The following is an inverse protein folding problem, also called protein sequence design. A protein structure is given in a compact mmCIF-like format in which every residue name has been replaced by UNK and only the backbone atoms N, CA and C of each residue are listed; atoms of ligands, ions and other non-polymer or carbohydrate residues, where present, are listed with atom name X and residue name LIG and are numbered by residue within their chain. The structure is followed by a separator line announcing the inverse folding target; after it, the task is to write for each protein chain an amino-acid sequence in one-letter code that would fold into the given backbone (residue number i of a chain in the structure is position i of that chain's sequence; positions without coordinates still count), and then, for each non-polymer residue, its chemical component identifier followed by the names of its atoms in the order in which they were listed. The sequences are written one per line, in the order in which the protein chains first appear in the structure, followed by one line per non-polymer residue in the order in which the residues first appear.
data_IF_558183084235
#
_entry.id   IF_558183084235
#
_cell.length_a   1.000
_cell.length_b   1.000
_cell.length_c   1.000
_cell.angle_alpha   90.00
_cell.angle_beta   90.00
_cell.angle_gamma   90.00
#
_symmetry.space_group_name_H-M   'P 1'
#
loop_
_entity.id
_entity.type
_entity.pdbx_description
1 polymer ?
#
# COMPACT_ATOMS: atom_id res chain seq x y z
N UNK A 1 31.59 9.33 22.65
CA UNK A 1 30.61 9.02 21.28
C UNK A 1 29.96 9.52 21.24
N UNK A 2 29.34 10.17 19.76
CA UNK A 2 28.13 10.61 19.81
C UNK A 2 27.14 8.99 19.30
N UNK A 3 25.93 9.02 19.86
CA UNK A 3 25.12 8.22 20.01
C UNK A 3 24.22 8.71 18.66
N UNK A 4 24.75 8.30 17.61
CA UNK A 4 23.80 7.64 16.42
C UNK A 4 22.30 7.86 17.04
N UNK A 5 21.14 8.78 17.30
CA UNK A 5 19.67 8.52 17.27
C UNK A 5 19.43 7.89 15.66
N UNK A 6 18.87 6.16 16.12
CA UNK A 6 18.03 6.13 14.51
C UNK A 6 16.73 6.30 15.05
N UNK A 7 16.48 7.37 14.29
CA UNK A 7 15.09 7.57 14.30
C UNK A 7 13.96 6.53 14.20
N UNK A 8 13.91 5.93 14.69
CA UNK A 8 12.11 4.98 14.58
C UNK A 8 12.45 3.77 14.33
N UNK A 9 13.06 2.67 13.68
CA UNK A 9 12.65 2.06 13.12
C UNK A 9 13.86 0.78 13.88
N UNK A 10 13.45 0.62 15.08
CA UNK A 10 13.93 -0.57 15.37
C UNK A 10 13.38 -2.28 15.24
N UNK A 11 13.99 -3.28 15.72
CA UNK A 11 13.29 -4.83 15.46
C UNK A 11 11.77 -4.66 15.73
N UNK A 12 11.79 -4.13 16.64
CA UNK A 12 10.07 -4.23 17.54
C UNK A 12 9.53 -3.02 16.78
N UNK A 13 9.68 -2.44 15.79
CA UNK A 13 8.80 -1.38 14.95
C UNK A 13 8.61 -2.30 13.36
N UNK A 14 9.95 -3.14 13.41
CA UNK A 14 9.99 -3.53 12.28
C UNK A 14 8.64 -4.82 12.22
N UNK A 15 8.75 -5.67 13.19
CA UNK A 15 8.43 -7.19 13.41
C UNK A 15 6.64 -6.53 13.92
N UNK A 16 6.63 -5.25 14.35
CA UNK A 16 4.91 -5.13 14.70
C UNK A 16 4.04 -4.16 13.76
N UNK A 17 4.67 -3.52 12.60
CA UNK A 17 4.18 -2.18 11.82
C UNK A 17 5.05 -2.54 10.56
N UNK A 18 6.40 -2.64 10.63
CA UNK A 18 6.90 -3.14 9.15
C UNK A 18 6.31 -4.54 8.50
N UNK A 19 6.15 -5.36 9.26
CA UNK A 19 5.45 -6.44 8.88
C UNK A 19 3.97 -6.26 8.51
N UNK A 20 2.95 -5.50 8.73
CA UNK A 20 1.62 -5.12 8.26
C UNK A 20 1.60 -4.25 7.58
N UNK A 21 3.03 -3.57 7.36
CA UNK A 21 3.09 -2.46 6.14
C UNK A 21 3.38 -2.87 4.85
N UNK A 22 4.54 -4.23 5.37
CA UNK A 22 4.66 -5.13 3.71
C UNK A 22 3.94 -5.60 3.24
N UNK A 23 3.06 -6.23 4.27
CA UNK A 23 1.58 -7.29 3.82
C UNK A 23 1.09 -6.37 2.49
N UNK A 24 0.32 -4.92 3.25
CA UNK A 24 -0.52 -4.41 2.87
C UNK A 24 0.03 -3.77 1.33
N UNK A 25 1.22 -3.41 1.35
CA UNK A 25 1.74 -2.92 0.06
C UNK A 25 1.38 -3.68 -1.17
N UNK A 26 2.05 -5.65 -0.46
CA UNK A 26 2.11 -5.98 -1.38
C UNK A 26 0.58 -7.03 -1.90
N UNK A 27 -0.09 -7.24 -0.63
CA UNK A 27 -1.70 -7.16 -1.07
C UNK A 27 -2.61 -6.43 -1.98
N UNK A 28 -2.88 -5.10 -1.40
CA UNK A 28 -2.98 -4.00 -1.93
C UNK A 28 -2.78 -2.69 -3.24
N UNK A 29 -1.59 -2.35 -2.30
CA UNK A 29 -1.21 -1.71 -3.55
C UNK A 29 -0.66 -2.39 -4.85
N UNK A 30 0.44 -3.58 -4.49
CA UNK A 30 0.73 -4.12 -5.92
C UNK A 30 -0.70 -4.67 -6.99
N UNK A 31 -1.93 -5.22 -5.99
CA UNK A 31 -2.59 -5.48 -7.11
C UNK A 31 -3.47 -4.55 -7.77
N UNK A 32 -3.21 -3.32 -6.73
CA UNK A 32 -4.03 -1.79 -7.53
C UNK A 32 -3.49 -1.22 -9.03
N UNK A 33 -1.76 -1.62 -8.86
CA UNK A 33 -0.78 -1.28 -9.65
C UNK A 33 -0.95 -1.93 -10.90
N UNK A 34 -1.06 -3.26 -10.41
CA UNK A 34 -1.50 -4.04 -11.90
C UNK A 34 -2.85 -3.95 -12.33
N UNK A 35 -3.94 -4.02 -11.60
CA UNK A 35 -5.54 -3.08 -12.28
C UNK A 35 -5.20 -2.13 -13.47
N UNK A 36 -4.44 -0.85 -12.56
CA UNK A 36 -4.03 0.19 -13.59
C UNK A 36 -3.51 0.02 -14.60
N UNK A 37 -2.75 -0.82 -14.67
CA UNK A 37 -1.45 -0.73 -15.67
C UNK A 37 -2.48 -1.21 -17.01
N UNK A 38 -3.63 -3.22 -16.52
CA UNK A 38 -4.16 -3.38 -17.26
C UNK A 38 -5.32 -3.04 -17.92
N UNK A 39 -6.03 -1.71 -16.63
CA UNK A 39 -7.29 -0.87 -17.79
C UNK A 39 -6.53 -0.11 -18.97
N UNK A 40 -5.13 0.57 -18.59
CA UNK A 40 -4.58 1.75 -19.43
C UNK A 40 -4.28 0.86 -20.78
N UNK A 41 -3.70 -0.22 -20.64
CA UNK A 41 -3.38 -1.42 -21.61
C UNK A 41 -4.87 -1.69 -22.73
N UNK A 42 -5.68 -2.03 -21.87
CA UNK A 42 -7.01 -2.29 -22.75
C UNK A 42 -7.70 -0.77 -23.18
N UNK A 43 -7.47 0.04 -23.03
CA UNK A 43 -7.71 1.26 -23.35
C UNK A 43 -8.78 1.89 -22.84
N UNK A 44 -9.17 1.29 -21.73
CA UNK A 44 -10.12 1.75 -20.44
C UNK A 44 -9.85 2.64 -19.57
N UNK A 45 -9.40 3.89 -20.27
CA UNK A 45 -9.16 5.05 -19.04
C UNK A 45 -10.00 5.44 -17.99
N UNK A 46 -11.68 5.75 -18.48
CA UNK A 46 -12.37 5.48 -16.80
C UNK A 46 -11.85 4.31 -15.51
N UNK A 47 -11.93 3.06 -16.17
CA UNK A 47 -11.01 2.07 -15.24
C UNK A 47 -10.05 2.16 -14.71
N UNK A 48 -8.80 2.69 -15.50
CA UNK A 48 -7.67 2.75 -15.21
C UNK A 48 -7.62 4.50 -14.08
N UNK A 49 -8.56 5.10 -14.32
CA UNK A 49 -8.08 6.53 -13.19
C UNK A 49 -9.23 5.67 -11.76
N UNK A 50 -10.33 5.03 -12.26
CA UNK A 50 -10.90 4.79 -10.60
C UNK A 50 -9.91 3.59 -10.21
N UNK A 51 -8.83 2.88 -10.72
CA UNK A 51 -7.80 2.40 -10.20
C UNK A 51 -6.64 2.87 -9.77
N UNK A 52 -6.36 4.12 -10.31
CA UNK A 52 -5.55 4.83 -9.65
C UNK A 52 -5.79 5.24 -8.33
N UNK A 53 -7.26 5.91 -7.99
CA UNK A 53 -7.95 5.96 -6.82
C UNK A 53 -7.75 4.44 -5.73
N UNK A 54 -8.00 3.32 -6.32
CA UNK A 54 -7.43 2.21 -5.21
C UNK A 54 -6.67 2.35 -4.77
N UNK A 55 -5.54 2.53 -5.81
CA UNK A 55 -3.76 2.39 -5.37
C UNK A 55 -3.87 3.69 -4.24
N UNK A 56 -4.00 4.91 -4.80
CA UNK A 56 -4.05 5.96 -3.91
C UNK A 56 -4.51 5.47 -2.35
N UNK A 57 -5.93 5.34 -2.46
CA UNK A 57 -6.18 4.94 -1.02
C UNK A 57 -5.15 3.42 -0.27
N UNK A 58 -4.90 2.50 -1.09
CA UNK A 58 -4.07 1.67 -0.46
C UNK A 58 -2.61 2.26 -0.13
N UNK A 59 -2.13 3.43 -0.21
CA UNK A 59 -0.89 3.72 -0.67
C UNK A 59 -1.36 4.34 1.03
N UNK A 60 -1.97 5.52 1.29
CA UNK A 60 -2.37 5.97 2.55
C UNK A 60 -3.01 5.21 3.44
N UNK A 61 -3.49 4.11 3.35
CA UNK A 61 -3.69 3.29 4.32
C UNK A 61 -2.61 2.11 4.67
N UNK A 62 -1.23 1.76 3.86
CA UNK A 62 -0.17 1.38 3.94
C UNK A 62 0.59 2.01 4.62
N UNK A 63 0.83 2.97 4.91
CA UNK A 63 1.40 4.38 5.35
C UNK A 63 0.62 4.53 7.31
N UNK A 64 -0.52 4.42 7.00
CA UNK A 64 -0.80 4.47 8.32
C UNK A 64 -0.75 3.08 8.94
N UNK A 65 -0.42 1.92 8.70
CA UNK A 65 0.10 1.06 8.91
C UNK A 65 1.39 0.95 9.67
N UNK A 66 2.11 1.56 8.78
CA UNK A 66 3.61 2.00 9.24
C UNK A 66 3.66 2.69 10.31
N UNK A 67 2.75 4.01 10.50
CA UNK A 67 2.50 4.93 11.72
C UNK A 67 1.71 4.26 13.02
N UNK A 68 1.59 2.83 12.68
CA UNK A 68 0.99 1.79 13.68
C UNK A 68 -0.03 1.78 14.03
N UNK A 69 -0.67 1.85 12.72
CA UNK A 69 -2.34 1.60 12.79
C UNK A 69 -2.70 -0.02 13.23
N UNK A 70 -3.29 -0.71 14.11
CA UNK A 70 -3.56 -1.80 14.24
C UNK A 70 -4.89 -2.75 14.25
N UNK A 71 -5.80 -1.82 13.18
CA UNK A 71 -7.08 -1.99 13.49
C UNK A 71 -7.69 -1.43 11.40
N UNK A 72 -8.35 -2.14 11.23
CA UNK A 72 -9.22 -1.98 9.86
C UNK A 72 -10.04 -0.91 10.23
N UNK A 73 -9.89 0.37 9.76
CA UNK A 73 -10.70 1.02 9.57
C UNK A 73 -12.11 0.95 9.32
N UNK A 74 -13.17 0.75 9.59
CA UNK A 74 -14.84 0.63 9.23
C UNK A 74 -14.60 1.34 7.80
N UNK A 75 -15.14 0.77 7.19
CA UNK A 75 -15.22 1.31 5.70
C UNK A 75 -15.42 2.79 5.59
N UNK A 76 -16.56 3.55 6.53
CA UNK A 76 -17.06 4.63 6.89
C UNK A 76 -16.08 5.56 7.29
N UNK A 77 -15.00 4.55 8.14
CA UNK A 77 -14.32 5.38 9.10
C UNK A 77 -13.18 5.81 8.40
N UNK A 78 -12.77 4.86 7.50
CA UNK A 78 -11.48 5.21 6.27
C UNK A 78 -11.76 5.89 5.34
N UNK A 79 -13.11 6.13 4.82
CA UNK A 79 -13.20 7.60 3.68
C UNK A 79 -13.51 9.04 4.35
N UNK A 80 -13.90 8.71 5.62
CA UNK A 80 -14.19 9.56 6.44
C UNK A 80 -12.83 10.14 6.91
N UNK A 81 -11.55 9.42 7.31
CA UNK A 81 -10.17 9.81 7.41
C UNK A 81 -9.62 10.42 5.92
N UNK A 82 -9.96 9.52 4.97
CA UNK A 82 -9.42 10.15 3.54
C UNK A 82 -9.53 11.17 3.48
N UNK A 83 -10.82 11.73 3.34
CA UNK A 83 -11.44 13.02 2.78
C UNK A 83 -11.08 14.41 4.35
N UNK A 84 -9.99 13.76 5.09
CA UNK A 84 -9.22 15.25 5.71
C UNK A 84 -8.06 14.66 6.29
N UNK A 85 -7.91 13.87 5.54
CA UNK A 85 -5.69 13.16 6.26
C UNK A 85 -5.64 14.21 4.95
N UNK A 86 -4.32 14.96 5.28
CA UNK A 86 -3.59 16.05 4.56
C UNK A 86 -2.24 15.66 3.92
N UNK A 87 -1.96 14.44 4.06
CA UNK A 87 -0.85 13.69 3.49
C UNK A 87 -0.96 13.88 2.01
N UNK A 88 0.32 13.91 1.45
CA UNK A 88 0.44 13.96 -0.21
C UNK A 88 -0.52 12.89 -1.06
N UNK A 89 -0.34 11.93 -0.92
CA UNK A 89 -1.10 10.88 -1.48
C UNK A 89 -2.58 11.39 -0.79
N UNK A 90 -3.62 11.63 -0.22
CA UNK A 90 -4.73 11.89 0.70
C UNK A 90 -5.71 13.19 -0.61
N UNK A 91 -4.54 14.07 -0.41
CA UNK A 91 -4.91 15.29 -1.40
C UNK A 91 -4.89 14.61 -3.04
N UNK A 92 -3.79 14.06 -3.26
CA UNK A 92 -3.51 13.70 -4.71
C UNK A 92 -4.79 12.77 -5.31
N UNK A 93 -5.68 11.86 -3.73
CA UNK A 93 -6.73 10.83 -4.23
C UNK A 93 -7.98 11.91 -4.21
N UNK A 94 -8.12 13.22 -3.74
CA UNK A 94 -9.43 14.02 -3.99
C UNK A 94 -9.11 14.39 -5.07
N UNK A 95 -7.76 15.17 -5.30
CA UNK A 95 -7.59 15.59 -6.51
C UNK A 95 -7.57 14.87 -7.71
N UNK A 96 -8.36 13.56 -8.02
CA UNK A 96 -8.66 12.84 -8.76
C UNK A 96 -9.43 13.26 -9.75
N UNK A 97 -9.60 13.13 -11.19
CA UNK A 97 -10.74 13.54 -11.62
C UNK A 97 -11.53 12.38 -11.95
N UNK A 98 -12.91 13.00 -11.90
CA UNK A 98 -13.76 11.80 -12.46
C UNK A 98 -13.88 10.78 -12.94
N UNK A 99 -13.88 9.42 -12.73
CA UNK A 99 -13.65 8.31 -13.85
C UNK A 99 -14.32 8.50 -15.08
N UNK A 100 -15.50 8.65 -15.00
CA UNK A 100 -16.73 8.58 -16.21
C UNK A 100 -16.10 9.62 -17.45
N UNK A 101 -15.56 10.67 -17.17
CA UNK A 101 -15.31 11.75 -17.85
C UNK A 101 -13.19 11.73 -18.06
N UNK A 102 -12.92 10.18 -17.95
CA UNK A 102 -11.50 10.39 -18.01
C UNK A 102 -11.09 9.98 -19.57
N UNK A 103 -9.81 10.66 -20.06
CA UNK A 103 -9.06 11.22 -21.43
C UNK A 103 -8.23 10.12 -21.17
N UNK A 104 -7.37 9.60 -22.11
CA UNK A 104 -6.35 9.10 -22.15
C UNK A 104 -4.80 9.63 -21.00
N UNK A 105 -5.06 11.51 -21.82
CA UNK A 105 -3.88 11.67 -21.22
C UNK A 105 -3.95 12.17 -19.94
N UNK A 106 -5.28 12.13 -19.61
CA UNK A 106 -6.55 12.16 -17.37
C UNK A 106 -5.23 10.86 -17.04
N UNK A 107 -6.07 9.72 -17.47
CA UNK A 107 -5.37 8.52 -17.05
C UNK A 107 -3.70 7.98 -17.08
N UNK A 108 -2.85 9.15 -18.02
CA UNK A 108 -1.81 8.90 -17.93
C UNK A 108 -0.98 9.78 -16.79
N UNK A 109 -1.60 11.27 -16.45
CA UNK A 109 -1.66 11.48 -15.23
C UNK A 109 -1.73 11.34 -14.24
N UNK A 110 -2.58 10.35 -14.08
CA UNK A 110 -3.13 10.14 -12.80
C UNK A 110 -2.10 8.95 -12.30
N UNK A 111 -2.07 7.63 -13.20
CA UNK A 111 -0.95 6.71 -13.45
C UNK A 111 0.71 7.07 -13.05
N UNK A 112 0.70 8.84 -13.43
CA UNK A 112 2.23 9.49 -13.23
C UNK A 112 2.42 9.42 -11.52
N UNK A 113 0.78 10.00 -11.03
CA UNK A 113 0.90 10.46 -9.91
C UNK A 113 0.69 9.50 -8.87
N UNK A 114 0.20 7.88 -9.21
CA UNK A 114 0.31 6.73 -8.30
C UNK A 114 1.74 6.01 -8.57
N UNK A 115 2.69 6.50 -9.11
CA UNK A 115 3.94 5.80 -9.71
C UNK A 115 5.02 6.90 -8.37
N UNK A 116 4.89 8.25 -8.39
CA UNK A 116 5.41 8.95 -7.47
C UNK A 116 5.37 8.55 -6.08
N UNK A 117 3.67 8.18 -5.42
CA UNK A 117 3.83 7.72 -4.37
C UNK A 117 3.77 6.44 -3.87
N UNK A 118 3.89 5.58 -4.95
CA UNK A 118 4.44 4.38 -4.83
C UNK A 118 5.81 4.39 -4.45
N UNK A 119 6.68 4.62 -5.40
CA UNK A 119 7.83 5.06 -4.98
C UNK A 119 8.65 5.51 -3.95
N UNK A 120 7.99 6.55 -3.69
CA UNK A 120 7.67 7.25 -1.96
C UNK A 120 7.76 6.17 -1.05
N UNK A 121 6.78 5.26 -1.04
CA UNK A 121 6.29 4.45 -0.52
C UNK A 121 7.65 3.01 -0.02
N UNK A 122 8.00 2.86 -1.32
CA UNK A 122 8.63 1.67 -1.44
C UNK A 122 9.93 1.97 -0.73
N UNK A 123 10.36 3.60 -1.03
CA UNK A 123 11.49 4.02 0.01
C UNK A 123 11.27 4.10 1.36
N UNK A 124 10.04 3.81 1.63
CA UNK A 124 9.76 4.35 3.43
C UNK A 124 9.54 2.29 3.65
N UNK A 125 9.54 1.22 3.06
CA UNK A 125 9.22 0.48 3.65
C UNK A 125 11.30 0.01 4.08
N UNK A 126 11.18 -0.68 5.05
CA UNK A 126 12.77 -1.49 5.31
C UNK A 126 13.07 -2.81 4.75
N UNK A 127 12.19 -3.39 3.93
CA UNK A 127 12.30 -4.21 3.01
C UNK A 127 12.30 -4.44 2.35
N UNK A 128 12.41 -4.83 0.96
CA UNK A 128 12.19 -5.30 -0.37
C UNK A 128 11.08 -6.39 -0.50
N UNK A 129 10.12 -5.69 -0.98
CA UNK A 129 8.79 -6.48 -1.15
C UNK A 129 9.07 -6.91 -2.56
N UNK A 130 9.33 -7.82 -2.94
CA UNK A 130 9.27 -9.10 -4.04
C UNK A 130 7.55 -8.77 -4.64
N UNK A 131 7.34 -8.64 -5.73
CA UNK A 131 6.56 -8.78 -6.66
C UNK A 131 5.49 -10.11 -6.21
N UNK A 132 4.55 -9.86 -5.73
CA UNK A 132 3.72 -11.02 -5.42
C UNK A 132 2.94 -11.34 -6.35
N UNK A 133 2.24 -9.88 -7.57
CA UNK A 133 1.43 -11.13 -8.24
C UNK A 133 2.05 -9.76 -9.54
N UNK A 134 1.67 -11.10 -10.67
CA UNK A 134 2.11 -10.55 -12.15
C UNK A 134 0.16 -10.68 -12.98
N UNK A 135 0.76 -10.22 -13.85
CA UNK A 135 -1.01 -10.20 -15.10
C UNK A 135 -1.12 -11.92 -15.28
N UNK A 136 -0.13 -12.82 -14.65
CA UNK A 136 -0.03 -14.15 -15.26
C UNK A 136 -0.33 -15.18 -13.24
N UNK A 137 -0.30 -14.52 -12.37
CA UNK A 137 -0.81 -15.09 -11.19
C UNK A 137 0.25 -16.13 -10.72
N UNK A 138 1.09 -15.05 -10.43
CA UNK A 138 2.25 -15.98 -9.23
C UNK A 138 2.12 -15.24 -8.17
N UNK A 139 1.95 -16.32 -7.20
CA UNK A 139 1.73 -15.98 -5.26
C UNK A 139 3.38 -16.62 -4.73
N UNK A 140 4.33 -15.77 -5.16
CA UNK A 140 5.53 -15.67 -3.49
C UNK A 140 4.96 -15.41 -2.18
N UNK A 141 3.47 -15.33 -1.65
CA UNK A 141 2.67 -14.19 -0.41
C UNK A 141 3.28 -15.40 0.49
N UNK A 142 2.25 -17.00 0.31
CA UNK A 142 2.80 -17.80 1.55
C UNK A 142 4.34 -18.03 1.74
N UNK A 143 5.14 -17.40 1.16
CA UNK A 143 6.69 -18.03 1.85
C UNK A 143 6.85 -16.68 2.42
N UNK A 144 6.50 -15.33 2.17
CA UNK A 144 6.76 -14.65 3.16
C UNK A 144 6.78 -14.19 4.41
N UNK A 145 4.84 -14.79 4.68
CA UNK A 145 4.21 -14.82 5.43
C UNK A 145 4.71 -15.61 6.28
N UNK A 146 5.02 -17.01 5.72
CA UNK A 146 5.79 -18.23 6.59
C UNK A 146 6.73 -17.77 7.15
N UNK A 147 7.99 -16.76 6.47
CA UNK A 147 9.33 -16.45 7.06
C UNK A 147 8.94 -15.35 8.14
N UNK A 148 8.14 -14.87 7.98
CA UNK A 148 7.75 -13.39 9.09
C UNK A 148 7.36 -14.08 10.22
N UNK A 149 6.34 -15.15 9.90
CA UNK A 149 6.01 -15.99 11.21
C UNK A 149 6.72 -16.60 12.02
N UNK A 150 7.68 -17.12 10.87
CA UNK A 150 9.00 -17.68 11.85
C UNK A 150 10.12 -16.91 12.87
N UNK A 151 9.96 -15.31 11.93
CA UNK A 151 10.80 -14.63 13.09
C UNK A 151 10.11 -14.00 13.74
N UNK A 152 8.77 -13.92 13.91
CA UNK A 152 8.29 -13.51 15.07
C UNK A 152 8.17 -14.65 16.32
N UNK A 153 7.93 -15.92 16.00
CA UNK A 153 8.18 -16.77 16.96
C UNK A 153 9.24 -16.72 17.43
N UNK A 154 10.00 -16.90 16.67
CA UNK A 154 11.86 -16.70 17.28
C UNK A 154 12.03 -15.65 18.24
N UNK A 155 11.37 -14.46 17.89
CA UNK A 155 11.68 -12.98 18.69
C UNK A 155 10.47 -13.37 20.08
N UNK A 156 10.04 -14.55 20.38
CA UNK A 156 8.90 -14.44 21.09
C UNK A 156 7.65 -13.67 21.01
N UNK A 157 7.32 -12.90 19.82
CA UNK A 157 5.83 -12.49 19.30
C UNK A 157 4.81 -13.53 18.94
N UNK A 158 3.51 -13.12 18.79
CA UNK A 158 2.63 -13.96 18.30
C UNK A 158 2.33 -14.04 16.90
N UNK A 159 1.78 -15.07 16.22
CA UNK A 159 1.75 -14.44 15.30
C UNK A 159 0.72 -13.45 14.42
N UNK A 160 0.79 -13.18 13.43
CA UNK A 160 0.51 -12.40 12.56
C UNK A 160 -1.25 -12.28 12.25
N UNK A 161 -2.20 -11.66 12.39
CA UNK A 161 -3.31 -11.98 11.85
C UNK A 161 -3.68 -10.98 10.68
N UNK A 162 -2.98 -12.21 10.11
CA UNK A 162 -3.28 -11.34 8.22
C UNK A 162 -4.39 -11.45 7.61
N UNK A 163 -5.66 -11.91 8.54
CA UNK A 163 -7.39 -11.34 8.15
C UNK A 163 -7.43 -10.60 8.70
N UNK A 164 -7.08 -9.75 9.59
CA UNK A 164 -7.49 -8.28 9.67
C UNK A 164 -7.49 -7.19 9.30
N UNK A 165 -6.85 -7.74 8.07
CA UNK A 165 -6.60 -6.54 6.52
C UNK A 165 -7.36 -6.71 5.40
N UNK A 166 -8.22 -7.58 5.53
CA UNK A 166 -9.25 -8.00 4.18
C UNK A 166 -10.07 -6.49 4.45
N UNK A 167 -9.70 -5.42 3.44
CA UNK A 167 -10.87 -4.50 3.01
C UNK A 167 -11.33 -4.85 1.72
#
# INVERSE_FOLDING_TARGET
MPETRTDGTDLTWLLTHGAGMAWQYAMAVQTSLTDMQAAYEDGNHPACVESCAVALRAIVYCRQVGDGYVRPPGHLEHHLHLAVEESPAARALRDLPAPPTATRETAEAAMAVVHEHDEQLRNAIPLTIPVIRTAKGYFPTVRIAASLEELRATHGLGPVDWDQWGI
#
